data_IF_092057284179
#
_entry.id   IF_092057284179
#
_cell.length_a   1.000
_cell.length_b   1.000
_cell.length_c   1.000
_cell.angle_alpha   90.00
_cell.angle_beta   90.00
_cell.angle_gamma   90.00
#
_symmetry.space_group_name_H-M   'P 1'
#
loop_
_entity.id
_entity.type
_entity.pdbx_description
1 polymer ?
#
# COMPACT_ATOMS: atom_id res chain seq x y z
N UNK A 1 -6.04 -34.78 19.70
CA UNK A 1 -5.19 -35.21 18.63
C UNK A 1 -5.01 -34.63 17.37
N UNK A 2 -3.57 -33.70 18.01
CA UNK A 2 -3.76 -32.24 16.69
C UNK A 2 -2.73 -33.12 15.87
N UNK A 3 -3.26 -33.79 14.36
CA UNK A 3 -2.73 -33.78 13.60
C UNK A 3 -1.87 -32.87 12.63
N UNK A 4 -1.01 -32.89 12.41
CA UNK A 4 0.09 -32.08 11.88
C UNK A 4 -0.03 -32.37 10.70
N UNK A 5 -1.15 -31.80 9.72
CA UNK A 5 -1.24 -31.91 7.97
C UNK A 5 0.42 -30.68 7.89
N UNK A 6 1.83 -31.84 7.91
CA UNK A 6 2.81 -30.37 7.73
C UNK A 6 3.56 -30.31 7.00
N UNK A 7 2.09 -29.90 5.82
CA UNK A 7 3.25 -29.56 4.34
C UNK A 7 2.08 -27.95 4.11
N UNK A 8 1.50 -28.17 3.15
CA UNK A 8 0.94 -26.91 2.23
C UNK A 8 0.38 -26.14 2.91
N UNK A 9 -0.53 -26.16 3.96
CA UNK A 9 -1.24 -25.59 4.97
C UNK A 9 -1.17 -24.29 5.90
N UNK A 10 -0.33 -24.91 6.69
CA UNK A 10 1.17 -24.68 7.67
C UNK A 10 1.76 -23.28 7.11
N UNK A 11 2.39 -24.15 5.56
CA UNK A 11 3.19 -22.57 4.92
C UNK A 11 2.48 -21.61 4.10
N UNK A 12 0.65 -22.17 3.95
CA UNK A 12 0.24 -21.20 3.62
C UNK A 12 0.12 -19.91 4.46
N UNK A 13 -0.39 -20.24 5.35
CA UNK A 13 -0.87 -19.64 7.02
C UNK A 13 0.25 -18.75 7.03
N UNK A 14 1.74 -19.31 7.01
CA UNK A 14 2.86 -18.82 7.18
C UNK A 14 3.08 -17.28 6.42
N UNK A 15 2.91 -17.93 4.94
CA UNK A 15 3.04 -16.82 4.08
C UNK A 15 2.04 -15.91 4.16
N UNK A 16 0.78 -16.12 4.78
CA UNK A 16 -0.11 -15.00 4.69
C UNK A 16 0.32 -14.27 5.45
N UNK A 17 0.80 -14.81 6.66
CA UNK A 17 1.10 -13.91 7.66
C UNK A 17 1.95 -12.75 7.23
N UNK A 18 3.28 -13.34 7.33
CA UNK A 18 4.42 -12.84 6.49
C UNK A 18 4.20 -12.00 5.66
N UNK A 19 3.19 -12.06 4.57
CA UNK A 19 2.64 -10.66 3.42
C UNK A 19 1.60 -9.61 4.00
N UNK A 20 1.15 -10.38 5.02
CA UNK A 20 -0.05 -9.37 5.61
C UNK A 20 0.95 -8.38 6.51
N UNK A 21 1.87 -8.61 7.05
CA UNK A 21 2.75 -8.22 8.17
C UNK A 21 3.54 -6.94 7.15
N UNK A 22 3.88 -7.61 6.24
CA UNK A 22 4.89 -6.89 4.67
C UNK A 22 4.04 -5.52 4.28
N UNK A 23 2.73 -5.99 3.93
CA UNK A 23 1.02 -4.91 3.49
C UNK A 23 1.35 -3.97 4.63
N UNK A 24 0.92 -4.13 5.50
CA UNK A 24 0.67 -3.21 6.31
C UNK A 24 1.92 -2.49 6.71
N UNK A 25 2.84 -2.97 6.83
CA UNK A 25 4.53 -2.19 7.12
C UNK A 25 4.65 -1.31 5.71
N UNK A 26 4.36 -1.74 4.54
CA UNK A 26 4.41 -0.33 3.25
C UNK A 26 3.14 0.12 3.33
N UNK A 27 1.92 -0.30 4.20
CA UNK A 27 0.84 0.95 3.81
C UNK A 27 0.98 2.03 4.81
N UNK A 28 1.61 1.75 6.15
CA UNK A 28 2.39 2.81 7.11
C UNK A 28 3.10 3.78 6.53
N UNK A 29 4.15 2.89 5.43
CA UNK A 29 5.03 3.83 4.87
C UNK A 29 4.30 4.90 4.06
N UNK A 30 3.49 4.21 3.12
CA UNK A 30 2.67 5.02 1.93
C UNK A 30 1.84 5.78 2.66
N UNK A 31 0.83 5.70 3.66
CA UNK A 31 0.11 6.91 4.35
C UNK A 31 1.00 8.10 4.97
N UNK A 32 1.90 7.07 5.82
CA UNK A 32 2.65 8.27 6.69
C UNK A 32 3.01 9.39 5.91
N UNK A 33 3.92 8.75 4.69
CA UNK A 33 4.52 9.72 3.62
C UNK A 33 3.35 10.42 3.34
N UNK A 34 2.15 10.54 2.81
CA UNK A 34 0.98 11.09 2.59
C UNK A 34 0.55 12.35 3.63
N UNK A 35 0.37 11.81 4.61
CA UNK A 35 0.45 12.65 5.60
C UNK A 35 1.51 13.75 5.92
N UNK A 36 2.69 13.17 5.67
CA UNK A 36 4.24 14.11 5.77
C UNK A 36 3.46 15.11 4.63
N UNK A 37 3.41 15.23 3.20
CA UNK A 37 3.55 15.76 2.34
C UNK A 37 1.85 16.78 3.01
N UNK A 38 1.09 16.55 2.56
CA UNK A 38 -0.52 16.92 3.19
C UNK A 38 -0.45 17.84 4.40
N UNK A 39 -0.14 17.69 5.68
CA UNK A 39 0.07 18.18 6.82
C UNK A 39 1.35 18.99 7.59
N UNK A 40 2.40 18.43 7.11
CA UNK A 40 3.68 18.72 7.25
C UNK A 40 4.20 19.53 6.07
N UNK A 41 4.99 19.20 5.19
CA UNK A 41 5.94 19.55 4.31
C UNK A 41 4.91 20.77 4.06
N UNK A 42 3.66 20.66 2.60
CA UNK A 42 3.53 21.22 1.59
C UNK A 42 2.91 22.88 2.60
N UNK A 43 2.17 22.78 3.70
CA UNK A 43 1.47 23.95 4.34
C UNK A 43 2.52 24.82 5.18
N UNK A 44 3.94 24.22 5.14
CA UNK A 44 4.91 24.82 5.97
C UNK A 44 5.56 25.45 4.74
N UNK A 45 6.54 25.02 3.58
CA UNK A 45 6.89 25.79 2.68
C UNK A 45 6.51 27.25 2.37
N UNK A 46 5.87 27.66 2.49
CA UNK A 46 5.67 29.17 2.59
C UNK A 46 6.18 29.69 3.80
N UNK A 47 6.55 29.48 4.82
CA UNK A 47 7.00 29.74 6.31
C UNK A 47 8.71 29.39 6.15
N UNK A 48 9.07 29.17 5.11
CA UNK A 48 10.55 29.14 5.07
C UNK A 48 11.68 30.17 4.22
N UNK A 49 12.38 30.83 4.63
CA UNK A 49 13.35 31.63 3.91
C UNK A 49 13.51 30.94 2.64
N UNK A 50 13.70 31.72 1.46
CA UNK A 50 13.49 31.54 -0.10
C UNK A 50 14.79 30.98 -0.47
N UNK A 51 16.34 31.36 0.95
CA UNK A 51 17.40 30.87 0.65
C UNK A 51 17.38 29.08 1.23
N UNK A 52 16.54 28.80 1.91
CA UNK A 52 16.61 27.36 2.37
C UNK A 52 15.41 26.46 1.66
N UNK A 53 14.87 27.08 1.23
CA UNK A 53 13.46 26.47 0.24
C UNK A 53 14.27 24.93 -0.69
N UNK A 54 15.61 25.23 -1.48
CA UNK A 54 16.18 24.71 -1.93
C UNK A 54 16.31 23.16 -1.21
N UNK A 55 16.80 23.02 0.14
CA UNK A 55 17.45 22.34 0.51
C UNK A 55 16.12 21.14 1.31
N UNK A 56 15.01 21.09 1.42
CA UNK A 56 13.34 20.60 1.03
C UNK A 56 13.16 20.31 -0.17
N UNK A 57 13.19 20.82 -1.19
CA UNK A 57 12.68 20.62 -2.72
C UNK A 57 13.78 19.82 -3.15
N UNK A 58 14.92 20.81 -3.19
CA UNK A 58 16.27 19.14 -4.01
C UNK A 58 16.60 17.98 -3.35
N UNK A 59 16.55 17.94 -2.38
CA UNK A 59 17.26 16.84 -1.05
C UNK A 59 16.16 15.58 -0.65
N UNK A 60 15.42 16.41 0.25
CA UNK A 60 14.24 15.61 0.99
C UNK A 60 13.45 15.16 0.57
N UNK A 61 12.38 16.13 -0.35
CA UNK A 61 11.54 15.65 -1.50
C UNK A 61 11.68 14.86 -2.45
N UNK A 62 12.41 14.61 -3.05
CA UNK A 62 12.61 14.05 -3.75
C UNK A 62 13.22 12.42 -3.01
N UNK A 63 13.52 12.16 -1.98
CA UNK A 63 13.70 11.05 -1.36
C UNK A 63 12.52 10.38 -0.49
N UNK A 64 11.68 11.49 -0.01
CA UNK A 64 10.40 11.39 0.58
C UNK A 64 9.54 10.90 -0.49
N UNK A 65 9.54 11.01 -1.92
CA UNK A 65 8.60 10.92 -3.17
C UNK A 65 9.24 9.40 -3.59
N UNK A 66 10.77 9.49 -3.73
CA UNK A 66 10.73 7.83 -4.16
C UNK A 66 10.42 6.82 -2.91
N UNK A 67 10.70 7.08 -1.80
CA UNK A 67 10.02 6.05 -0.44
C UNK A 67 8.56 6.02 -1.13
N UNK A 68 7.66 7.09 -1.03
CA UNK A 68 6.15 7.18 -1.54
C UNK A 68 5.81 5.83 -2.69
N UNK A 69 6.56 6.08 -3.77
CA UNK A 69 6.41 5.67 -4.90
C UNK A 69 6.27 3.83 -4.57
N UNK A 70 7.92 3.28 -4.07
CA UNK A 70 8.45 2.00 -3.75
C UNK A 70 7.27 1.64 -2.63
N UNK A 71 6.70 2.52 -1.43
CA UNK A 71 5.52 2.00 -0.55
C UNK A 71 4.39 1.82 -1.15
N UNK A 72 3.65 2.55 -2.05
CA UNK A 72 2.49 2.37 -3.21
C UNK A 72 2.30 0.88 -3.65
N UNK A 73 3.51 0.79 -4.37
CA UNK A 73 3.71 -0.05 -5.00
C UNK A 73 3.72 -1.60 -4.43
N UNK A 74 4.75 -1.48 -3.09
CA UNK A 74 4.57 -2.91 -1.94
C UNK A 74 3.53 -2.80 -1.66
N UNK A 75 2.60 -2.23 -0.90
CA UNK A 75 1.42 -2.16 -0.67
C UNK A 75 0.62 -2.97 -1.64
N UNK A 76 0.33 -2.57 -2.53
CA UNK A 76 -0.90 -3.44 -3.66
C UNK A 76 0.00 -4.52 -3.92
N UNK A 77 1.39 -4.68 -4.05
CA UNK A 77 1.93 -6.30 -4.79
C UNK A 77 1.27 -7.31 -3.55
N UNK A 78 2.23 -6.79 -2.34
CA UNK A 78 1.75 -7.71 -0.75
C UNK A 78 0.31 -7.74 -0.87
N UNK A 79 -0.52 -6.99 -0.66
CA UNK A 79 -2.12 -6.78 -0.64
C UNK A 79 -2.84 -7.81 -1.54
N UNK A 80 -2.21 -8.02 -2.79
CA UNK A 80 -2.68 -9.14 -3.56
C UNK A 80 -2.21 -10.55 -3.43
N UNK A 81 -0.55 -10.11 -2.62
CA UNK A 81 -0.48 -11.91 -2.73
C UNK A 81 -1.11 -12.38 -0.99
N UNK A 82 -1.52 -11.60 -0.22
CA UNK A 82 -2.77 -11.94 0.71
C UNK A 82 -3.96 -12.09 0.08
N UNK A 83 -4.50 -11.52 -0.57
CA UNK A 83 -5.41 -11.44 -1.30
C UNK A 83 -5.35 -13.10 -1.58
N UNK A 84 -4.62 -13.56 -2.64
CA UNK A 84 -4.42 -14.67 -3.37
C UNK A 84 -4.49 -15.88 -2.26
N UNK A 85 -3.35 -15.88 -1.76
CA UNK A 85 -3.32 -16.69 0.00
C UNK A 85 -4.12 -16.72 0.51
N UNK A 86 -5.43 -16.00 0.74
CA UNK A 86 -6.36 -16.05 1.32
C UNK A 86 -7.60 -16.68 0.48
N UNK A 87 -7.67 -16.98 -0.58
CA UNK A 87 -8.76 -17.71 -1.41
C UNK A 87 -9.83 -16.23 -1.88
N UNK A 88 -9.55 -15.09 -1.79
CA UNK A 88 -10.47 -13.61 -1.99
C UNK A 88 -10.65 -12.96 -2.47
N UNK A 89 -9.33 -13.72 -3.63
CA UNK A 89 -8.72 -12.34 -4.95
C UNK A 89 -9.50 -11.83 -6.13
N UNK A 90 -10.34 -12.93 -6.02
CA UNK A 90 -11.08 -13.07 -7.46
C UNK A 90 -12.30 -12.29 -7.32
N UNK A 91 -12.66 -12.38 -5.91
CA UNK A 91 -14.29 -11.83 -5.14
C UNK A 91 -14.19 -10.48 -5.10
N UNK A 92 -12.97 -10.30 -4.87
CA UNK A 92 -12.55 -8.82 -4.52
C UNK A 92 -12.44 -7.70 -5.34
N UNK A 93 -11.83 -8.49 -6.66
CA UNK A 93 -11.05 -7.44 -7.61
C UNK A 93 -12.11 -7.66 -8.73
N UNK A 94 -13.50 -8.77 -8.64
CA UNK A 94 -14.26 -8.47 -9.50
C UNK A 94 -15.94 -7.88 -8.99
N UNK A 95 -15.20 -6.86 -7.52
CA UNK A 95 -16.12 -6.41 -6.66
C UNK A 95 -18.01 -6.89 -6.57
N UNK A 96 -17.47 -8.33 -6.42
CA UNK A 96 -19.21 -9.17 -6.26
C UNK A 96 -19.86 -9.34 -7.34
N UNK A 97 -19.31 -9.21 -8.77
CA UNK A 97 -20.13 -9.38 -9.87
C UNK A 97 -19.53 -10.72 -10.31
N UNK A 98 -18.71 -11.99 -9.38
CA UNK A 98 -18.72 -13.27 -9.89
C UNK A 98 -19.04 -13.78 -7.65
N UNK A 99 -19.69 -13.16 -7.48
CA UNK A 99 -19.99 -13.93 -6.21
C UNK A 99 -19.46 -13.41 -5.15
N UNK A 100 -19.69 -13.06 -3.94
CA UNK A 100 -18.97 -12.98 -3.05
C UNK A 100 -19.57 -12.41 -1.17
N UNK A 101 -19.06 -12.62 -0.58
CA UNK A 101 -19.26 -12.12 0.73
C UNK A 101 -19.18 -10.41 0.82
N UNK A 102 -19.81 -9.53 2.06
CA UNK A 102 -19.98 -8.60 1.82
C UNK A 102 -18.39 -7.86 2.18
N UNK A 103 -17.83 -8.76 2.72
CA UNK A 103 -16.70 -8.83 3.32
C UNK A 103 -15.28 -8.41 2.42
N UNK A 104 -15.72 -9.63 0.97
CA UNK A 104 -14.57 -9.63 -0.17
C UNK A 104 -15.14 -8.27 -0.87
N UNK A 105 -16.29 -7.58 -0.70
CA UNK A 105 -16.53 -6.47 -1.54
C UNK A 105 -16.16 -5.02 -0.80
N UNK A 106 -16.18 -5.10 0.22
CA UNK A 106 -15.70 -3.86 0.64
C UNK A 106 -13.81 -3.95 1.05
N UNK A 107 -12.97 -4.85 1.24
CA UNK A 107 -11.91 -5.23 0.48
C UNK A 107 -11.29 -4.73 -0.93
N UNK A 108 -12.53 -5.34 -2.08
CA UNK A 108 -11.99 -5.24 -3.46
C UNK A 108 -12.27 -3.51 -3.45
N UNK A 109 -13.50 -2.48 -3.17
CA UNK A 109 -12.92 -1.53 -2.89
C UNK A 109 -12.21 -0.24 -2.62
N UNK A 110 -11.19 -0.73 -1.46
CA UNK A 110 -10.41 -0.56 -1.16
C UNK A 110 -9.01 -0.91 -1.79
N UNK A 111 -9.07 -1.87 -2.36
CA UNK A 111 -7.98 -2.54 -3.56
C UNK A 111 -8.41 -1.16 -4.44
N UNK A 112 -9.33 -1.22 -5.44
CA UNK A 112 -9.21 -0.75 -6.50
C UNK A 112 -8.77 0.50 -5.76
N UNK A 113 -9.75 1.31 -5.17
CA UNK A 113 -8.65 2.75 -4.94
C UNK A 113 -7.56 2.86 -4.28
N UNK A 114 -7.08 1.61 -3.67
CA UNK A 114 -5.52 1.92 -4.19
C UNK A 114 -4.30 1.62 -5.38
N UNK A 115 -5.33 0.95 -6.20
CA UNK A 115 -4.46 0.48 -7.20
C UNK A 115 -4.26 1.83 -8.49
N UNK A 116 -5.76 2.64 -8.08
CA UNK A 116 -5.94 4.12 -9.00
C UNK A 116 -4.74 4.91 -8.61
N UNK A 117 -5.01 4.93 -6.89
CA UNK A 117 -3.98 5.63 -6.18
C UNK A 117 -2.61 5.54 -6.66
N UNK A 118 -2.07 4.10 -6.64
CA UNK A 118 -1.02 4.30 -7.20
C UNK A 118 -0.18 4.64 -7.99
N UNK A 119 -1.20 4.22 -9.30
CA UNK A 119 -0.94 4.79 -10.54
C UNK A 119 -1.02 5.91 -10.74
N UNK A 120 -2.06 6.59 -9.89
CA UNK A 120 -1.52 7.96 -9.99
C UNK A 120 -0.07 9.09 -9.35
N UNK A 121 0.27 7.89 -8.56
CA UNK A 121 1.91 8.08 -7.59
C UNK A 121 2.72 7.79 -8.84
N UNK A 122 2.50 6.66 -9.74
CA UNK A 122 3.36 6.16 -10.30
C UNK A 122 3.84 6.92 -11.88
N UNK A 123 2.55 7.34 -12.28
CA UNK A 123 2.39 8.39 -13.86
C UNK A 123 2.05 10.04 -13.64
N UNK A 124 1.59 10.31 -12.63
CA UNK A 124 1.48 12.14 -12.13
C UNK A 124 2.18 12.49 -11.68
N UNK A 125 1.98 12.14 -10.39
CA UNK A 125 2.97 12.87 -9.07
C UNK A 125 4.57 12.84 -9.12
N UNK A 126 5.01 11.60 -9.70
CA UNK A 126 6.25 11.66 -10.11
C UNK A 126 6.83 10.81 -11.71
N UNK A 127 6.64 10.69 -12.43
CA UNK A 127 6.94 10.19 -13.44
C UNK A 127 8.40 9.45 -13.50
#
# INVERSE_FOLDING_TARGET
MYLISGGWQLDTYFWSAVFRYLHVLSGVMWIGLLWYFNFVQIPNMPNIPDDQKPAIGKVIAPAALFWFRWAALSTIITGLIVAYLNGYINQAMSLGLLGGDAKSITIGIGMWLGIIMAYNVWMVIWP
#
